data_IF_069368963321
#
_entry.id   IF_069368963321
#
_cell.length_a   1.000
_cell.length_b   1.000
_cell.length_c   1.000
_cell.angle_alpha   90.00
_cell.angle_beta   90.00
_cell.angle_gamma   90.00
#
_symmetry.space_group_name_H-M   'P 1'
#
loop_
_entity.id
_entity.type
_entity.pdbx_description
1 polymer ?
#
# COMPACT_ATOMS: atom_id res chain seq x y z
N UNK A 1 1.17 2.84 -4.25
CA UNK A 1 0.32 3.94 -4.40
C UNK A 1 1.42 5.12 -4.06
N UNK A 2 1.63 5.64 -3.33
CA UNK A 2 2.43 7.04 -3.48
C UNK A 2 3.54 6.97 -3.81
N UNK A 3 4.60 5.66 -3.31
CA UNK A 3 6.22 5.42 -4.26
C UNK A 3 5.96 5.54 -5.79
N UNK A 4 4.78 4.45 -6.31
CA UNK A 4 4.53 4.71 -7.46
C UNK A 4 4.00 5.96 -8.39
N UNK A 5 3.98 6.66 -7.60
CA UNK A 5 3.56 8.22 -7.71
C UNK A 5 4.89 9.33 -7.98
N UNK A 6 5.73 8.97 -6.78
CA UNK A 6 6.70 9.34 -7.10
C UNK A 6 7.48 9.12 -7.92
N UNK A 7 7.48 7.90 -8.54
CA UNK A 7 8.69 7.31 -9.52
C UNK A 7 8.17 7.77 -10.68
N UNK A 8 7.42 7.36 -11.01
CA UNK A 8 6.57 7.92 -12.64
C UNK A 8 5.44 8.98 -12.65
N UNK A 9 5.20 9.86 -11.97
CA UNK A 9 4.35 10.87 -12.03
C UNK A 9 3.15 10.23 -11.46
N UNK A 10 2.42 11.63 -11.25
CA UNK A 10 0.57 10.82 -11.43
C UNK A 10 0.07 11.63 -13.06
N UNK A 11 -0.56 10.71 -13.65
CA UNK A 11 -0.98 11.49 -14.86
C UNK A 11 -1.94 12.88 -14.08
N UNK A 12 -1.84 13.90 -15.29
CA UNK A 12 -2.79 15.50 -14.67
C UNK A 12 -4.25 14.32 -14.87
N UNK A 13 -4.99 14.71 -13.66
CA UNK A 13 -6.31 14.30 -13.54
C UNK A 13 -6.88 15.65 -13.24
N UNK A 14 -8.36 15.38 -13.28
CA UNK A 14 -8.98 16.63 -12.66
C UNK A 14 -9.04 16.28 -10.98
N UNK A 15 -9.81 17.58 -10.74
CA UNK A 15 -9.49 17.24 -9.07
C UNK A 15 -10.30 17.05 -8.41
N UNK A 16 -11.07 16.56 -7.50
CA UNK A 16 -12.03 15.85 -6.82
C UNK A 16 -13.31 16.65 -6.77
N UNK A 17 -14.00 15.84 -7.41
CA UNK A 17 -15.53 16.87 -6.88
C UNK A 17 -16.24 16.24 -5.49
N UNK A 18 -16.73 17.11 -4.67
CA UNK A 18 -17.50 16.55 -3.56
C UNK A 18 -18.53 16.50 -4.09
N UNK A 19 -19.50 17.52 -4.59
CA UNK A 19 -20.45 17.07 -4.76
C UNK A 19 -21.24 15.63 -5.90
N UNK A 20 -20.36 16.19 -6.96
CA UNK A 20 -20.52 14.76 -7.84
C UNK A 20 -20.40 13.84 -7.02
N UNK A 21 -19.27 13.88 -6.35
CA UNK A 21 -19.37 12.06 -5.38
C UNK A 21 -19.96 11.77 -4.63
N UNK A 22 -20.79 13.01 -3.90
CA UNK A 22 -22.34 12.97 -2.98
C UNK A 22 -23.48 12.53 -3.76
N UNK A 23 -23.58 12.75 -4.96
CA UNK A 23 -24.42 12.45 -5.89
C UNK A 23 -24.11 10.65 -6.40
N UNK A 24 -23.29 10.68 -6.56
CA UNK A 24 -22.68 9.33 -7.03
C UNK A 24 -23.37 8.49 -5.75
N UNK A 25 -22.22 8.60 -5.29
CA UNK A 25 -22.31 7.78 -4.09
C UNK A 25 -23.72 7.49 -3.14
N UNK A 26 -24.92 8.21 -3.88
CA UNK A 26 -26.53 7.58 -3.72
C UNK A 26 -26.77 6.67 -4.61
N UNK A 27 -26.48 6.28 -5.75
CA UNK A 27 -26.84 5.23 -6.64
C UNK A 27 -26.36 4.06 -6.34
N UNK A 28 -26.95 3.10 -7.13
CA UNK A 28 -26.63 1.43 -7.04
C UNK A 28 -25.18 1.14 -7.47
N UNK A 29 -24.31 0.11 -6.88
CA UNK A 29 -23.11 -0.51 -7.78
C UNK A 29 -23.69 -0.87 -9.58
N UNK A 30 -25.10 -1.43 -9.24
CA UNK A 30 -25.15 -1.68 -10.68
C UNK A 30 -25.54 -0.87 -11.69
N UNK A 31 -25.88 1.10 -11.27
CA UNK A 31 -26.28 1.70 -11.92
C UNK A 31 -25.08 2.53 -12.32
N UNK A 32 -24.21 2.14 -10.99
CA UNK A 32 -22.85 2.95 -11.49
C UNK A 32 -21.98 2.09 -12.37
N UNK A 33 -22.39 0.69 -12.35
CA UNK A 33 -21.67 0.47 -13.29
C UNK A 33 -22.02 0.41 -15.38
N UNK A 34 -23.13 0.55 -15.40
CA UNK A 34 -23.82 0.70 -16.66
C UNK A 34 -23.54 1.74 -17.07
N UNK A 35 -23.92 2.70 -15.63
CA UNK A 35 -23.00 4.33 -16.45
C UNK A 35 -21.68 4.77 -16.49
N UNK A 36 -20.89 3.75 -16.07
CA UNK A 36 -19.57 3.63 -16.47
C UNK A 36 -19.29 2.81 -17.45
N UNK A 37 -19.72 2.03 -17.84
CA UNK A 37 -19.80 1.42 -19.51
C UNK A 37 -20.42 2.19 -20.15
N UNK A 38 -21.44 2.87 -20.09
CA UNK A 38 -21.86 3.75 -21.31
C UNK A 38 -20.88 4.89 -21.38
N UNK A 39 -19.78 5.64 -20.51
CA UNK A 39 -19.04 6.47 -20.60
C UNK A 39 -17.60 5.89 -20.94
N UNK A 40 -17.35 4.95 -20.27
CA UNK A 40 -16.23 4.12 -20.76
C UNK A 40 -15.65 2.56 -20.69
N UNK A 41 -16.17 2.29 -21.60
CA UNK A 41 -16.64 0.07 -21.40
C UNK A 41 -15.37 -0.06 -21.21
N UNK A 42 -14.09 0.32 -22.04
CA UNK A 42 -12.78 -0.65 -21.07
C UNK A 42 -12.43 -0.19 -19.46
N UNK A 43 -13.07 0.87 -18.89
CA UNK A 43 -12.50 1.20 -17.61
C UNK A 43 -13.69 -0.02 -16.95
N UNK A 44 -15.18 0.06 -17.11
CA UNK A 44 -16.16 -0.89 -17.38
C UNK A 44 -15.53 -2.37 -16.84
N UNK A 45 -14.48 -2.50 -18.41
CA UNK A 45 -14.88 -3.97 -17.99
C UNK A 45 -13.51 -4.46 -17.32
N UNK A 46 -12.61 -3.18 -17.28
CA UNK A 46 -11.38 -3.26 -16.07
C UNK A 46 -12.02 -3.67 -14.62
N UNK A 47 -13.02 -2.71 -14.31
CA UNK A 47 -13.51 -2.83 -13.09
C UNK A 47 -14.72 -3.52 -12.45
N UNK A 48 -14.22 -4.19 -11.71
CA UNK A 48 -15.77 -4.80 -10.49
C UNK A 48 -16.59 -4.01 -10.24
N UNK A 49 -17.56 -4.47 -10.62
CA UNK A 49 -19.12 -3.50 -9.75
C UNK A 49 -19.12 -3.27 -8.64
N UNK A 50 -18.33 -4.16 -7.79
CA UNK A 50 -18.08 -3.56 -6.24
C UNK A 50 -16.73 -3.12 -5.45
N UNK A 51 -15.87 -2.21 -6.76
CA UNK A 51 -15.13 -1.87 -6.65
C UNK A 51 -15.53 -0.38 -6.70
N UNK A 52 -16.67 0.33 -6.02
CA UNK A 52 -17.48 1.33 -6.05
C UNK A 52 -16.86 2.93 -5.82
N UNK A 53 -15.55 2.61 -5.29
CA UNK A 53 -14.90 4.12 -4.98
C UNK A 53 -13.80 4.06 -6.15
N UNK A 54 -13.86 3.08 -7.25
CA UNK A 54 -12.92 3.21 -8.23
C UNK A 54 -13.44 3.42 -9.64
N UNK A 55 -14.93 2.98 -9.46
CA UNK A 55 -16.37 3.03 -10.63
C UNK A 55 -16.62 4.62 -10.20
N UNK A 56 -16.75 5.09 -8.76
CA UNK A 56 -17.30 6.63 -8.78
C UNK A 56 -16.02 7.36 -9.68
N UNK A 57 -14.99 6.90 -8.85
CA UNK A 57 -13.97 7.74 -9.79
C UNK A 57 -13.77 8.32 -11.12
N UNK A 58 -13.74 6.76 -11.59
CA UNK A 58 -13.75 6.81 -13.11
C UNK A 58 -14.57 7.73 -13.67
N UNK A 59 -15.92 7.37 -13.51
CA UNK A 59 -16.83 8.41 -13.81
C UNK A 59 -16.46 9.67 -13.74
N UNK A 60 -16.32 10.04 -12.47
CA UNK A 60 -15.93 11.48 -11.84
C UNK A 60 -15.01 11.88 -13.31
N UNK A 61 -13.77 11.81 -13.35
CA UNK A 61 -12.82 11.63 -14.15
C UNK A 61 -13.44 12.03 -15.64
N UNK A 62 -14.23 11.01 -16.08
CA UNK A 62 -14.76 11.03 -17.42
C UNK A 62 -15.61 12.10 -17.84
N UNK A 63 -16.48 12.66 -16.68
CA UNK A 63 -17.52 13.92 -16.76
C UNK A 63 -16.57 15.25 -16.65
N UNK A 64 -15.73 14.96 -15.96
CA UNK A 64 -14.91 15.98 -15.67
C UNK A 64 -13.44 16.43 -16.81
N UNK A 65 -12.99 15.68 -17.04
CA UNK A 65 -12.06 15.63 -18.31
C UNK A 65 -13.03 15.74 -20.17
N UNK A 66 -13.89 15.29 -19.76
CA UNK A 66 -14.51 15.40 -21.48
C UNK A 66 -13.91 13.92 -22.26
N UNK A 67 -12.99 12.99 -21.63
CA UNK A 67 -11.73 12.11 -21.94
C UNK A 67 -12.25 11.16 -20.59
N UNK A 68 -12.59 9.91 -21.84
CA UNK A 68 -12.77 8.73 -20.96
C UNK A 68 -10.90 8.21 -20.31
N UNK A 69 -11.24 8.00 -19.15
CA UNK A 69 -10.33 7.63 -18.05
C UNK A 69 -9.63 6.29 -18.85
N UNK A 70 -9.98 5.38 -19.35
CA UNK A 70 -9.29 4.38 -20.27
C UNK A 70 -8.08 5.42 -21.20
N UNK A 71 -8.57 6.48 -21.86
CA UNK A 71 -7.95 7.01 -22.73
C UNK A 71 -7.10 8.47 -22.25
N UNK A 72 -7.27 8.37 -20.83
CA UNK A 72 -5.96 9.54 -20.21
C UNK A 72 -4.88 8.69 -19.80
N UNK A 73 -5.36 7.56 -19.47
CA UNK A 73 -4.83 6.70 -18.63
C UNK A 73 -3.46 5.80 -19.77
N UNK A 74 -3.81 6.16 -20.78
CA UNK A 74 -2.96 5.00 -22.03
C UNK A 74 -2.67 6.31 -22.36
N UNK A 75 -2.77 7.42 -22.65
CA UNK A 75 -1.92 9.13 -22.89
C UNK A 75 -0.98 9.75 -22.03
N UNK A 76 -1.24 9.14 -20.40
CA UNK A 76 -0.20 9.28 -18.99
C UNK A 76 -0.34 8.31 -18.28
N UNK A 77 0.16 6.84 -19.25
CA UNK A 77 0.99 5.77 -18.80
C UNK A 77 1.89 6.31 -18.02
N UNK A 78 2.74 5.91 -16.64
CA UNK A 78 3.57 5.89 -16.51
C UNK A 78 5.22 5.89 -17.32
N UNK A 79 5.09 6.13 -18.43
CA UNK A 79 6.27 6.33 -19.19
C UNK A 79 7.27 6.81 -19.31
N UNK A 80 7.07 7.97 -18.57
CA UNK A 80 8.54 8.47 -18.01
C UNK A 80 8.93 8.28 -16.69
N UNK A 81 9.62 7.10 -16.43
CA UNK A 81 10.21 7.29 -15.20
C UNK A 81 11.05 8.21 -14.67
N UNK A 82 10.49 9.13 -13.86
CA UNK A 82 11.10 10.41 -13.46
C UNK A 82 12.30 10.15 -12.53
N UNK A 83 12.44 9.15 -11.44
CA UNK A 83 13.24 8.94 -10.52
C UNK A 83 13.54 7.17 -11.12
N UNK A 84 15.28 7.21 -10.89
CA UNK A 84 15.39 5.39 -10.43
C UNK A 84 15.97 5.75 -9.07
N UNK A 85 15.42 4.07 -8.60
CA UNK A 85 15.35 3.91 -7.27
C UNK A 85 15.79 2.78 -6.79
N UNK A 86 16.62 2.66 -5.83
CA UNK A 86 16.54 1.06 -5.15
C UNK A 86 15.82 1.05 -3.84
N UNK A 87 14.87 0.43 -3.95
CA UNK A 87 13.52 0.21 -2.58
C UNK A 87 13.90 -1.49 -2.06
N UNK A 88 13.50 -0.98 -0.67
CA UNK A 88 14.27 -2.26 0.24
C UNK A 88 13.63 -2.25 0.79
N UNK A 89 12.68 -3.64 1.13
CA UNK A 89 11.56 -4.12 1.40
C UNK A 89 11.68 -5.38 2.09
N UNK A 90 11.71 -4.84 3.66
CA UNK A 90 12.04 -5.73 4.64
C UNK A 90 10.69 -6.45 5.07
N UNK A 91 11.21 -8.02 4.80
CA UNK A 91 9.76 -9.28 4.82
C UNK A 91 10.64 -9.98 5.66
N UNK A 92 8.89 -10.31 6.56
CA UNK A 92 9.15 -11.28 7.69
C UNK A 92 8.25 -12.46 7.01
N UNK A 93 8.51 -13.69 7.95
CA UNK A 93 7.92 -15.22 6.98
C UNK A 93 6.16 -14.82 8.34
N UNK A 94 5.34 -15.12 7.55
CA UNK A 94 3.90 -14.89 8.00
C UNK A 94 3.45 -14.79 9.35
N UNK A 95 4.37 -16.31 9.82
CA UNK A 95 4.42 -16.17 11.26
C UNK A 95 4.59 -15.43 12.41
N UNK A 96 6.06 -15.08 12.12
CA UNK A 96 7.43 -13.72 12.89
C UNK A 96 6.18 -12.60 12.35
N UNK A 97 5.85 -12.22 11.47
CA UNK A 97 5.27 -10.69 10.70
C UNK A 97 3.59 -10.72 12.06
N UNK A 98 3.21 -11.73 11.71
CA UNK A 98 1.28 -12.03 12.37
C UNK A 98 1.97 -11.95 14.25
N UNK A 99 2.80 -12.36 14.58
CA UNK A 99 3.49 -12.44 15.96
C UNK A 99 3.62 -10.61 16.41
N UNK A 100 4.69 -10.27 15.90
CA UNK A 100 5.23 -8.64 15.55
C UNK A 100 4.00 -7.49 15.50
N UNK A 101 2.55 -7.89 14.47
CA UNK A 101 1.72 -7.26 14.54
C UNK A 101 0.62 -7.18 16.03
N UNK A 102 0.55 -8.17 16.55
CA UNK A 102 0.14 -8.61 17.41
C UNK A 102 0.76 -7.59 18.73
N UNK A 103 1.77 -7.81 19.15
CA UNK A 103 2.43 -7.24 19.80
C UNK A 103 2.76 -5.55 19.38
N UNK A 104 2.36 -4.66 18.77
CA UNK A 104 2.30 -3.64 18.47
C UNK A 104 1.22 -3.25 18.36
N UNK A 105 0.16 -4.03 18.11
CA UNK A 105 -1.49 -3.08 18.32
C UNK A 105 -1.66 -3.40 20.26
N UNK A 106 -1.08 -4.01 20.88
CA UNK A 106 -0.80 -4.43 22.52
C UNK A 106 -0.74 -3.10 22.79
N UNK A 107 1.02 -2.94 22.78
CA UNK A 107 1.51 -1.92 22.58
C UNK A 107 1.71 -0.58 22.83
N UNK A 108 0.54 -0.14 21.58
CA UNK A 108 -0.44 1.50 21.29
C UNK A 108 -1.54 1.07 22.16
N UNK A 109 -2.08 0.07 22.41
CA UNK A 109 -3.46 0.67 23.60
C UNK A 109 -2.64 0.88 24.59
N UNK A 110 -1.42 -0.27 25.14
CA UNK A 110 -0.99 0.64 26.76
C UNK A 110 -0.33 1.42 26.80
N UNK A 111 -0.03 2.23 25.73
CA UNK A 111 0.25 3.39 25.48
C UNK A 111 -0.79 4.50 25.42
N UNK A 112 -2.04 4.40 25.44
CA UNK A 112 -2.82 5.50 25.26
C UNK A 112 -3.36 5.54 24.16
N UNK A 113 -3.65 4.67 22.78
CA UNK A 113 -3.94 5.30 21.77
C UNK A 113 -5.89 5.12 21.81
N UNK A 114 -6.48 4.92 23.11
CA UNK A 114 -7.47 5.63 22.94
C UNK A 114 -8.23 6.66 23.68
N UNK A 115 -7.06 7.10 24.42
CA UNK A 115 -6.48 8.18 24.96
C UNK A 115 -6.18 9.60 24.07
N UNK A 116 -5.69 9.14 23.34
CA UNK A 116 -5.33 9.26 22.12
C UNK A 116 -6.45 10.22 20.85
N UNK A 117 -6.62 9.65 20.66
CA UNK A 117 -8.12 8.92 19.81
C UNK A 117 -9.38 9.76 20.44
N UNK A 118 -9.39 10.18 21.48
CA UNK A 118 -10.58 10.44 22.21
C UNK A 118 -9.90 12.21 22.41
N UNK A 119 -8.50 12.36 22.72
CA UNK A 119 -7.85 14.30 22.62
C UNK A 119 -8.19 14.44 21.25
N UNK A 120 -7.83 13.46 19.64
CA UNK A 120 -7.92 13.93 18.49
C UNK A 120 -9.56 14.48 18.08
N UNK A 121 -10.28 13.32 18.14
CA UNK A 121 -11.79 13.71 18.41
C UNK A 121 -12.18 14.65 18.81
N UNK A 122 -11.73 15.12 20.16
CA UNK A 122 -12.33 16.31 21.07
C UNK A 122 -11.96 17.65 20.04
N UNK A 123 -10.43 17.29 19.43
CA UNK A 123 -10.06 18.85 19.33
C UNK A 123 -9.95 18.94 17.55
N UNK A 124 -10.65 18.01 16.95
CA UNK A 124 -10.27 18.50 15.28
C UNK A 124 -11.85 17.54 14.43
N UNK A 125 -12.76 17.02 15.45
CA UNK A 125 -13.98 16.61 15.37
C UNK A 125 -13.84 14.93 14.69
N UNK A 126 -15.09 14.43 14.80
CA UNK A 126 -15.22 12.85 14.49
C UNK A 126 -14.89 12.31 12.84
N UNK A 127 -14.94 13.36 12.14
CA UNK A 127 -15.39 12.95 10.63
C UNK A 127 -13.64 13.49 10.03
N UNK A 128 -12.50 12.54 10.52
CA UNK A 128 -10.93 12.60 10.11
C UNK A 128 -10.97 11.57 9.10
N UNK A 129 -10.14 11.48 8.28
CA UNK A 129 -9.46 10.39 7.34
C UNK A 129 -8.66 9.80 8.38
N UNK A 130 -8.12 10.45 9.23
CA UNK A 130 -6.98 9.45 10.48
C UNK A 130 -7.35 8.39 11.00
N UNK A 131 -8.89 8.83 11.34
CA UNK A 131 -10.06 7.55 12.06
C UNK A 131 -10.10 6.63 11.48
N UNK A 132 -9.69 6.78 10.45
CA UNK A 132 -10.20 5.28 9.02
C UNK A 132 -8.99 4.17 9.34
N UNK A 133 -7.57 4.88 9.82
CA UNK A 133 -6.99 3.96 10.12
C UNK A 133 -7.16 2.86 11.12
N UNK A 134 -6.36 1.45 10.22
CA UNK A 134 -5.95 0.83 11.70
C UNK A 134 -5.36 1.01 12.96
N UNK A 135 -5.84 0.80 14.50
CA UNK A 135 -5.95 1.19 15.73
C UNK A 135 -6.87 2.23 15.47
N UNK A 136 -6.61 3.90 14.95
CA UNK A 136 -7.72 4.95 15.62
C UNK A 136 -9.30 4.69 15.06
N UNK A 137 -9.89 3.56 13.89
CA UNK A 137 -10.62 3.05 13.40
C UNK A 137 -11.10 2.56 14.72
N UNK A 138 -10.72 1.33 15.23
CA UNK A 138 -11.36 0.67 16.74
C UNK A 138 -11.20 1.11 17.93
N UNK A 139 -10.43 1.94 18.00
CA UNK A 139 -10.09 3.47 19.46
C UNK A 139 -11.51 3.54 19.28
N UNK A 140 -11.90 4.77 17.73
CA UNK A 140 -12.80 5.30 17.60
C UNK A 140 -14.18 4.34 17.89
N UNK A 141 -14.45 3.27 17.34
CA UNK A 141 -15.77 2.82 17.54
C UNK A 141 -15.68 1.90 18.92
N UNK A 142 -14.55 1.98 19.65
CA UNK A 142 -14.93 1.91 21.15
C UNK A 142 -15.65 2.68 21.80
N UNK A 143 -14.86 4.29 21.46
CA UNK A 143 -15.43 5.14 21.87
C UNK A 143 -16.86 5.43 21.36
N UNK A 144 -17.18 5.01 20.87
CA UNK A 144 -18.74 5.37 20.02
C UNK A 144 -19.69 4.26 21.11
N UNK A 145 -19.62 3.13 21.61
CA UNK A 145 -19.87 1.89 22.21
C UNK A 145 -20.27 1.10 21.02
N UNK A 146 -19.92 1.04 19.71
CA UNK A 146 -19.86 0.08 18.99
C UNK A 146 -18.83 -1.29 18.86
N UNK A 147 -18.07 -1.23 20.15
CA UNK A 147 -16.83 -2.11 20.41
C UNK A 147 -16.79 -2.30 21.49
N UNK A 148 -16.34 -3.41 22.30
CA UNK A 148 -16.23 -3.54 23.76
C UNK A 148 -14.40 -3.63 23.32
N UNK A 149 -13.73 -3.35 24.93
CA UNK A 149 -12.72 -3.23 25.05
C UNK A 149 -11.89 -4.72 24.44
N UNK A 150 -12.02 -5.56 24.65
CA UNK A 150 -11.61 -6.97 24.60
C UNK A 150 -11.25 -7.44 22.80
N UNK A 151 -12.07 -6.33 22.09
CA UNK A 151 -13.18 -6.75 20.60
C UNK A 151 -11.89 -5.66 20.02
N UNK A 152 -11.06 -4.67 20.73
CA UNK A 152 -10.60 -3.76 20.11
C UNK A 152 -9.09 -4.35 19.69
N UNK A 153 -8.55 -5.00 20.31
CA UNK A 153 -6.96 -5.70 20.29
C UNK A 153 -7.40 -6.39 19.44
N UNK A 154 -8.33 -7.59 19.08
CA UNK A 154 -8.35 -8.74 18.06
C UNK A 154 -8.64 -7.79 16.50
N UNK A 155 -9.67 -6.76 16.62
CA UNK A 155 -10.16 -6.48 15.14
C UNK A 155 -8.88 -5.49 15.05
N UNK A 156 -8.15 -4.73 15.80
CA UNK A 156 -7.29 -3.71 15.29
C UNK A 156 -5.67 -4.97 14.94
N UNK A 157 -5.60 -6.55 15.21
CA UNK A 157 -4.69 -7.18 14.87
C UNK A 157 -5.27 -7.50 13.62
N UNK A 158 -6.53 -7.74 13.68
CA UNK A 158 -7.15 -8.67 12.22
C UNK A 158 -6.67 -7.58 11.12
N UNK A 159 -7.57 -6.03 11.46
CA UNK A 159 -7.13 -4.88 10.02
C UNK A 159 -5.70 -4.45 10.06
N UNK A 160 -4.75 -4.92 11.08
CA UNK A 160 -3.26 -4.31 10.47
C UNK A 160 -3.24 -5.84 9.48
N UNK A 161 -2.95 -7.09 9.94
CA UNK A 161 -2.73 -8.03 9.39
C UNK A 161 -3.46 -8.02 7.91
N UNK A 162 -4.87 -7.75 7.76
CA UNK A 162 -4.92 -7.32 6.43
C UNK A 162 -4.75 -6.13 5.47
N UNK A 163 -4.10 -5.26 6.15
CA UNK A 163 -3.48 -3.91 5.40
C UNK A 163 -1.57 -4.58 5.27
N UNK A 164 -0.92 -5.02 5.99
CA UNK A 164 -0.19 -5.64 5.39
C UNK A 164 0.02 -6.80 4.62
N UNK A 165 -1.04 -7.46 4.40
CA UNK A 165 -1.20 -8.52 3.30
C UNK A 165 -1.36 -7.91 2.20
N UNK A 166 -1.84 -6.82 1.84
CA UNK A 166 -2.19 -5.88 0.78
C UNK A 166 -0.83 -4.98 0.62
N UNK A 167 -0.37 -4.63 1.52
CA UNK A 167 1.32 -4.11 1.03
C UNK A 167 1.75 -5.55 0.29
N UNK A 168 1.78 -6.87 1.10
CA UNK A 168 3.10 -8.07 0.16
C UNK A 168 2.91 -8.23 -0.76
N UNK A 169 1.08 -7.75 -1.03
CA UNK A 169 0.22 -8.23 -2.23
C UNK A 169 0.64 -7.45 -3.44
N UNK A 170 0.79 -6.04 -2.99
CA UNK A 170 1.06 -4.87 -3.99
C UNK A 170 3.16 -5.02 -4.58
N UNK A 171 3.90 -5.59 -3.53
CA UNK A 171 4.85 -5.71 -3.93
C UNK A 171 5.54 -6.85 -4.30
N UNK A 172 4.24 -8.31 -4.59
CA UNK A 172 5.03 -8.93 -5.34
C UNK A 172 4.02 -9.17 -6.80
N UNK A 173 3.40 -7.92 -7.15
CA UNK A 173 2.62 -8.08 -7.90
C UNK A 173 2.77 -6.81 -8.99
N UNK A 174 3.29 -5.30 -8.74
CA UNK A 174 3.30 -3.98 -8.82
C UNK A 174 4.68 -3.69 -9.80
N UNK A 175 6.25 -4.68 -8.97
CA UNK A 175 7.16 -4.30 -9.54
C UNK A 175 7.58 -4.91 -10.82
N UNK A 176 6.89 -6.63 -11.14
CA UNK A 176 7.49 -6.91 -12.03
C UNK A 176 7.24 -6.43 -13.17
N UNK A 177 5.43 -6.01 -13.10
CA UNK A 177 4.64 -5.52 -14.13
C UNK A 177 4.98 -4.10 -14.86
N UNK A 178 6.03 -3.43 -13.95
CA UNK A 178 6.69 -2.78 -14.41
C UNK A 178 7.94 -2.42 -14.76
N UNK A 179 8.27 -3.76 -15.34
CA UNK A 179 9.47 -4.54 -15.61
C UNK A 179 11.12 -3.84 -14.33
N UNK A 180 10.72 -3.69 -13.09
CA UNK A 180 11.66 -3.07 -11.91
C UNK A 180 12.35 -4.86 -11.97
N UNK A 181 13.35 -4.97 -11.65
CA UNK A 181 14.57 -5.67 -11.21
C UNK A 181 13.93 -6.59 -9.88
N UNK A 182 13.87 -7.27 -9.43
CA UNK A 182 13.27 -7.76 -7.87
C UNK A 182 14.22 -8.53 -7.22
N UNK A 183 14.98 -8.39 -6.61
CA UNK A 183 16.03 -9.49 -5.56
C UNK A 183 15.45 -10.25 -4.34
N UNK A 184 15.87 -11.69 -4.19
CA UNK A 184 16.43 -12.41 -4.91
C UNK A 184 15.87 -12.79 -6.38
N UNK A 185 16.49 -12.98 -7.76
CA UNK A 185 15.40 -12.93 -9.05
C UNK A 185 14.77 -14.19 -9.48
N UNK A 186 15.13 -15.31 -8.25
CA UNK A 186 14.63 -16.62 -8.69
C UNK A 186 12.81 -16.84 -8.66
N UNK A 187 12.53 -15.69 -7.87
CA UNK A 187 11.29 -15.57 -7.89
C UNK A 187 9.78 -15.03 -8.85
N UNK A 188 11.25 -14.44 -9.75
CA UNK A 188 10.19 -13.73 -10.90
C UNK A 188 10.07 -13.76 -12.23
N UNK A 189 10.71 -15.16 -12.50
CA UNK A 189 10.84 -15.77 -13.72
C UNK A 189 9.95 -15.44 -14.45
N UNK A 190 9.62 -14.76 -15.72
CA UNK A 190 8.43 -14.71 -16.45
C UNK A 190 7.47 -15.64 -16.77
N UNK A 191 7.75 -17.28 -16.56
CA UNK A 191 7.60 -18.32 -17.21
C UNK A 191 6.08 -18.98 -17.09
N UNK A 192 5.23 -17.87 -15.65
CA UNK A 192 4.05 -18.62 -15.12
C UNK A 192 2.87 -17.42 -15.07
N UNK A 193 2.56 -16.31 -15.70
CA UNK A 193 1.70 -15.78 -16.03
C UNK A 193 0.17 -16.65 -16.63
N UNK A 194 0.26 -17.86 -16.91
CA UNK A 194 -1.03 -18.20 -17.38
C UNK A 194 -1.32 -19.23 -15.94
N UNK A 195 -0.36 -19.03 -14.50
CA UNK A 195 -1.18 -19.55 -13.25
C UNK A 195 -1.94 -18.79 -12.51
N UNK A 196 -2.26 -17.70 -12.48
CA UNK A 196 -2.35 -16.15 -11.98
C UNK A 196 -4.14 -16.66 -11.28
N UNK A 197 -4.77 -17.71 -11.89
CA UNK A 197 -6.24 -17.80 -11.35
C UNK A 197 -6.67 -18.78 -10.14
N UNK A 198 -5.08 -19.85 -9.73
CA UNK A 198 -5.32 -20.80 -8.45
C UNK A 198 -4.60 -20.66 -8.06
N UNK A 199 -3.60 -19.71 -7.81
CA UNK A 199 -2.14 -19.85 -7.14
C UNK A 199 -2.46 -20.02 -5.18
N UNK A 200 -2.24 -21.18 -4.58
CA UNK A 200 -2.38 -21.69 -3.80
C UNK A 200 -1.49 -20.20 -2.77
N UNK A 201 -1.52 -20.19 -1.55
CA UNK A 201 -1.53 -18.57 -0.79
C UNK A 201 -0.10 -18.59 -0.51
N UNK A 202 -0.02 -17.86 -1.53
CA UNK A 202 1.75 -17.47 -1.83
C UNK A 202 2.81 -17.69 -0.71
N UNK A 203 4.11 -18.87 -1.07
CA UNK A 203 4.98 -19.32 0.08
C UNK A 203 5.41 -17.98 0.43
N UNK A 204 6.34 -17.98 1.46
CA UNK A 204 7.08 -17.09 2.72
C UNK A 204 8.03 -16.06 1.36
N UNK A 205 8.41 -14.82 1.88
CA UNK A 205 9.28 -13.94 0.54
C UNK A 205 10.24 -15.07 0.45
N UNK A 206 10.88 -15.03 -0.79
CA UNK A 206 12.46 -15.16 -0.59
C UNK A 206 13.10 -13.96 -0.44
N UNK A 207 13.84 -14.09 0.07
CA UNK A 207 14.64 -12.66 0.76
C UNK A 207 16.53 -12.86 0.82
N UNK A 208 16.78 -11.81 0.61
CA UNK A 208 18.33 -11.60 0.75
C UNK A 208 18.69 -11.26 2.37
N UNK A 209 19.07 -12.42 2.94
CA UNK A 209 19.32 -12.38 4.00
C UNK A 209 21.06 -11.38 4.94
N UNK A 210 20.75 -10.30 5.17
CA UNK A 210 21.77 -9.55 4.53
C UNK A 210 21.79 -8.74 6.09
N UNK A 211 22.40 -8.50 6.97
CA UNK A 211 23.10 -7.71 8.27
C UNK A 211 22.99 -6.14 7.63
N UNK A 212 22.61 -5.19 8.30
CA UNK A 212 23.10 -3.38 7.85
C UNK A 212 24.21 -3.09 7.40
N UNK A 213 25.29 -3.35 8.01
CA UNK A 213 26.47 -3.25 7.83
C UNK A 213 26.97 -4.17 6.14
N UNK A 214 26.26 -5.24 5.65
CA UNK A 214 26.36 -6.11 4.48
C UNK A 214 25.55 -5.36 3.01
N UNK A 215 24.36 -4.76 3.68
CA UNK A 215 23.33 -3.78 2.91
C UNK A 215 24.35 -2.64 2.84
N UNK A 216 24.47 -1.59 3.50
CA UNK A 216 25.80 -0.80 3.23
C UNK A 216 26.70 -0.46 2.39
N UNK A 217 27.48 -1.92 2.67
CA UNK A 217 28.49 -2.34 1.74
C UNK A 217 28.06 -2.10 -0.06
N UNK A 218 27.26 -3.26 -0.08
CA UNK A 218 26.49 -3.96 -1.33
C UNK A 218 25.87 -2.61 -1.45
N UNK A 219 25.12 -1.62 -1.19
CA UNK A 219 24.53 0.07 -1.35
C UNK A 219 25.78 1.02 -2.07
N UNK A 220 26.99 0.96 -1.08
CA UNK A 220 27.92 2.00 -1.50
C UNK A 220 28.45 1.22 -3.06
N UNK A 221 28.71 0.64 -3.16
CA UNK A 221 29.38 -0.34 -4.84
C UNK A 221 28.67 0.07 -5.77
N UNK A 222 26.89 0.11 -5.30
CA UNK A 222 26.03 0.41 -6.23
C UNK A 222 25.85 1.82 -6.50
N UNK A 223 26.38 2.62 -5.71
CA UNK A 223 25.89 4.30 -5.92
C UNK A 223 26.64 4.49 -6.67
N UNK A 224 28.33 3.74 -6.89
CA UNK A 224 29.34 4.15 -7.30
C UNK A 224 28.94 4.13 -9.44
N UNK A 225 27.56 3.38 -9.51
CA UNK A 225 27.37 2.96 -10.89
C UNK A 225 25.61 3.56 -11.10
N UNK A 226 25.65 4.42 -12.43
CA UNK A 226 24.56 4.82 -12.51
C UNK A 226 23.07 3.31 -12.90
N UNK A 227 21.75 3.77 -12.20
CA UNK A 227 21.06 2.25 -12.31
C UNK A 227 20.27 2.83 -13.43
N UNK A 228 20.28 1.34 -14.36
CA UNK A 228 19.51 0.94 -15.36
C UNK A 228 18.05 1.28 -15.20
N UNK A 229 18.06 0.74 -14.39
CA UNK A 229 16.00 0.82 -14.20
C UNK A 229 15.59 0.09 -12.71
N UNK A 230 14.92 0.47 -12.30
CA UNK A 230 14.22 0.75 -10.89
C UNK A 230 14.76 -0.84 -9.79
N UNK A 231 15.30 -1.16 -9.15
CA UNK A 231 15.34 -2.40 -7.99
C UNK A 231 14.27 -2.52 -7.01
N UNK A 232 14.03 -3.24 -6.59
CA UNK A 232 13.34 -3.85 -5.51
C UNK A 232 14.08 -4.91 -4.64
N UNK A 233 14.71 -4.86 -3.44
CA UNK A 233 15.26 -6.04 -3.02
C UNK A 233 14.64 -6.06 -1.57
N UNK A 234 14.02 -7.64 -1.75
CA UNK A 234 13.32 -7.93 -0.73
C UNK A 234 14.10 -8.44 0.49
N UNK A 235 14.27 -8.28 1.82
CA UNK A 235 15.05 -8.26 2.92
C UNK A 235 14.65 -8.89 3.76
N UNK A 236 15.49 -9.79 4.23
CA UNK A 236 14.96 -10.67 5.42
C UNK A 236 14.92 -9.53 6.62
N UNK A 237 14.13 -9.52 7.52
CA UNK A 237 13.77 -8.76 8.11
C UNK A 237 14.17 -9.24 9.81
N UNK A 238 14.37 -10.57 9.81
CA UNK A 238 14.80 -10.78 11.08
C UNK A 238 16.41 -11.02 11.04
N UNK A 239 17.23 -10.97 9.83
CA UNK A 239 18.51 -10.72 9.50
C UNK A 239 18.78 -9.10 9.79
N UNK A 240 18.04 -8.66 8.91
CA UNK A 240 18.40 -7.24 9.05
C UNK A 240 18.09 -6.61 10.34
N UNK A 241 17.74 -6.69 11.08
CA UNK A 241 17.18 -6.35 12.51
C UNK A 241 17.68 -7.50 13.70
N UNK A 242 18.79 -8.14 13.23
CA UNK A 242 19.02 -9.01 14.20
C UNK A 242 20.06 -8.45 15.13
N UNK A 243 20.78 -7.95 15.02
CA UNK A 243 21.89 -6.73 15.84
C UNK A 243 21.30 -5.66 16.82
N UNK A 244 21.20 -6.14 18.21
CA UNK A 244 20.53 -5.17 18.88
C UNK A 244 21.19 -3.68 18.80
N UNK A 245 19.69 -2.65 18.42
CA UNK A 245 20.40 -1.23 18.53
C UNK A 245 21.19 -0.84 19.65
N UNK A 246 22.31 -0.98 19.19
CA UNK A 246 23.84 -0.05 20.74
C UNK A 246 22.78 0.95 20.07
N UNK A 247 22.98 1.44 21.57
CA UNK A 247 22.12 2.70 21.80
C UNK A 247 22.82 4.04 21.54
N UNK A 248 23.14 3.98 19.82
CA UNK A 248 24.03 5.37 19.61
C UNK A 248 23.25 5.39 18.12
N UNK A 249 22.71 6.68 18.16
CA UNK A 249 22.08 7.65 17.25
C UNK A 249 21.21 6.91 15.85
N UNK A 250 19.98 7.93 15.42
CA UNK A 250 19.12 7.26 14.01
C UNK A 250 20.06 6.77 13.14
N UNK A 251 19.96 5.74 12.23
CA UNK A 251 20.74 5.33 11.28
C UNK A 251 21.09 6.14 9.85
N UNK A 252 20.41 7.09 9.64
CA UNK A 252 20.47 7.94 9.09
C UNK A 252 21.82 9.65 9.24
N UNK A 253 21.91 9.35 10.42
CA UNK A 253 23.36 10.09 10.36
C UNK A 253 24.34 9.06 10.05
N UNK A 254 24.59 7.89 9.57
CA UNK A 254 25.67 7.22 9.38
C UNK A 254 25.88 7.04 7.76
N UNK A 255 24.70 7.87 7.01
CA UNK A 255 24.84 7.97 5.37
C UNK A 255 24.95 9.23 4.93
N UNK A 256 25.72 10.37 5.94
CA UNK A 256 26.16 11.50 5.50
C UNK A 256 27.91 10.84 5.93
#
# INVERSE_FOLDING_TARGET
>A
MYLTALLHGLAPMPSADPELRQNLSQLGNTELHNMLRELDSESAAALHMNDRIRVIRAIEITKLSRIARSQSSSRHAFLQQLLRAVILVPCWRRDRLSERIRQRCRRMLEQGLIEETRTTIAKYGDDLNVLRAPGYRQARQFLRGELQLPEVDLKMFQHTRQYAKRQITYWRNEPPKRGWLCLPEQDFKRDKMSRLRSAKPAADFKSLALTIPQLLVRLSDMVSKPLERNQVWFLDGEQLFSEPRSGGQPWIQRLQ
#
